data_IF_212578361454
#
_entry.id   IF_212578361454
#
_cell.length_a   1.000
_cell.length_b   1.000
_cell.length_c   1.000
_cell.angle_alpha   90.00
_cell.angle_beta   90.00
_cell.angle_gamma   90.00
#
_symmetry.space_group_name_H-M   'P 1'
#
loop_
_entity.id
_entity.type
_entity.pdbx_description
1 polymer ?
#
# COMPACT_ATOMS: atom_id res chain seq x y z
N UNK A 1 3.28 41.02 -23.33
CA UNK A 1 4.98 41.28 -22.74
C UNK A 1 4.70 39.98 -21.96
N UNK A 2 3.99 39.66 -20.91
CA UNK A 2 4.55 38.44 -20.02
C UNK A 2 3.68 37.13 -20.72
N UNK A 3 2.82 37.17 -21.30
CA UNK A 3 2.89 35.72 -22.13
C UNK A 3 3.42 35.46 -22.94
N UNK A 4 4.67 36.12 -23.91
CA UNK A 4 5.91 35.54 -24.46
C UNK A 4 6.80 35.01 -23.38
N UNK A 5 6.95 35.85 -22.75
CA UNK A 5 8.18 35.03 -21.19
C UNK A 5 7.43 33.97 -20.83
N UNK A 6 6.35 33.77 -20.81
CA UNK A 6 5.67 32.58 -20.48
C UNK A 6 5.87 31.28 -21.13
N UNK A 7 5.53 31.74 -22.25
CA UNK A 7 5.76 30.57 -23.31
C UNK A 7 7.00 30.37 -23.85
N UNK A 8 7.61 31.25 -23.21
CA UNK A 8 9.36 30.89 -23.81
C UNK A 8 9.95 29.88 -22.58
N UNK A 9 9.59 30.43 -21.38
CA UNK A 9 9.82 29.67 -20.36
C UNK A 9 9.37 28.17 -20.15
N UNK A 10 7.61 27.83 -20.63
CA UNK A 10 7.52 26.67 -21.25
C UNK A 10 8.57 25.70 -22.52
N UNK A 11 8.63 26.80 -23.39
CA UNK A 11 9.55 25.96 -24.57
C UNK A 11 10.77 25.68 -23.74
N UNK A 12 11.46 26.46 -23.13
CA UNK A 12 12.73 25.74 -22.52
C UNK A 12 12.32 24.68 -21.56
N UNK A 13 11.55 24.77 -20.44
CA UNK A 13 10.71 23.18 -19.88
C UNK A 13 10.54 22.39 -20.74
N UNK A 14 10.11 22.31 -21.81
CA UNK A 14 9.44 21.21 -23.07
C UNK A 14 10.87 20.73 -23.79
N UNK A 15 11.88 21.58 -23.37
CA UNK A 15 13.10 20.62 -23.84
C UNK A 15 13.52 19.41 -23.72
N UNK A 16 13.53 18.66 -23.62
CA UNK A 16 13.87 16.85 -23.83
C UNK A 16 15.20 16.79 -22.40
N UNK A 17 16.41 17.84 -22.25
CA UNK A 17 17.37 17.70 -21.77
C UNK A 17 17.07 18.15 -20.48
N UNK A 18 15.86 19.31 -20.40
CA UNK A 18 15.41 19.92 -18.95
C UNK A 18 14.53 18.92 -18.26
N UNK A 19 13.55 18.21 -19.62
CA UNK A 19 12.70 16.46 -19.28
C UNK A 19 13.72 16.15 -18.10
N UNK A 20 14.86 15.86 -18.09
CA UNK A 20 16.02 14.41 -17.89
C UNK A 20 16.05 14.70 -16.98
N UNK A 21 16.64 16.51 -16.88
CA UNK A 21 17.12 16.74 -15.43
C UNK A 21 16.40 16.88 -14.73
N UNK A 22 15.04 16.82 -14.72
CA UNK A 22 13.98 16.94 -13.73
C UNK A 22 13.55 16.06 -12.85
N UNK A 23 13.64 14.69 -14.11
CA UNK A 23 13.61 13.66 -13.54
C UNK A 23 14.42 13.02 -12.63
N UNK A 24 15.70 13.45 -12.84
CA UNK A 24 16.78 13.13 -12.16
C UNK A 24 17.16 13.96 -10.95
N UNK A 25 16.16 14.89 -10.69
CA UNK A 25 16.06 15.73 -9.30
C UNK A 25 14.89 15.10 -8.82
N UNK A 26 13.48 14.50 -9.39
CA UNK A 26 12.20 13.82 -8.99
C UNK A 26 13.21 12.12 -8.20
N UNK A 27 13.54 11.86 -8.90
CA UNK A 27 14.58 10.37 -8.62
C UNK A 27 14.73 10.10 -7.21
N UNK A 28 15.45 11.35 -6.34
CA UNK A 28 15.80 10.82 -5.05
C UNK A 28 14.45 10.77 -4.13
N UNK A 29 13.71 11.76 -4.73
CA UNK A 29 12.49 12.32 -3.86
C UNK A 29 11.49 10.80 -4.01
N UNK A 30 11.27 10.22 -4.72
CA UNK A 30 10.67 8.82 -5.52
C UNK A 30 10.93 7.56 -4.65
N UNK A 31 12.65 7.70 -4.76
CA UNK A 31 13.38 6.94 -4.27
C UNK A 31 13.07 6.63 -2.80
N UNK A 32 13.07 7.94 -1.95
CA UNK A 32 12.88 8.36 -0.28
C UNK A 32 11.46 7.65 0.48
N UNK A 33 10.39 8.05 -1.13
CA UNK A 33 9.06 7.78 -0.71
C UNK A 33 8.91 6.43 -0.69
N UNK A 34 9.81 5.56 -1.43
CA UNK A 34 9.60 3.77 -2.11
C UNK A 34 10.10 3.48 -1.00
N UNK A 35 11.36 3.98 -0.18
CA UNK A 35 12.14 3.41 0.77
C UNK A 35 11.27 3.40 2.53
N UNK A 36 10.36 4.37 2.54
CA UNK A 36 10.08 4.77 3.83
C UNK A 36 8.40 3.75 3.67
N UNK A 37 8.07 3.86 2.34
CA UNK A 37 6.82 3.22 1.95
C UNK A 37 6.34 1.54 1.94
N UNK A 38 8.16 0.77 1.76
CA UNK A 38 8.57 -0.30 1.95
C UNK A 38 7.99 -0.89 3.11
N UNK A 39 8.62 -0.28 4.22
CA UNK A 39 8.30 -1.47 5.44
C UNK A 39 6.65 -1.74 5.82
N UNK A 40 6.31 -0.47 5.45
CA UNK A 40 4.47 -0.45 5.76
C UNK A 40 3.77 -1.84 4.91
N UNK A 41 4.38 -1.82 3.48
CA UNK A 41 4.05 -2.82 2.64
C UNK A 41 4.20 -3.83 3.27
N UNK A 42 5.13 -4.57 4.08
CA UNK A 42 5.49 -5.57 4.99
C UNK A 42 4.59 -5.89 5.85
N UNK A 43 4.87 -4.90 6.81
CA UNK A 43 3.50 -4.82 8.03
C UNK A 43 2.27 -5.21 7.23
N UNK A 44 1.48 -4.43 6.48
CA UNK A 44 0.22 -4.78 5.97
C UNK A 44 0.22 -5.71 5.26
N UNK A 45 0.81 -6.56 4.05
CA UNK A 45 1.15 -8.15 4.27
C UNK A 45 0.88 -8.78 5.41
N UNK A 46 1.87 -8.66 6.56
CA UNK A 46 1.74 -9.93 7.87
C UNK A 46 0.42 -9.05 8.88
N UNK A 47 -0.43 -8.24 8.35
CA UNK A 47 -1.35 -7.93 9.28
C UNK A 47 -2.55 -9.03 8.56
N UNK A 48 -2.48 -8.61 7.01
CA UNK A 48 -3.70 -9.23 6.49
C UNK A 48 -3.61 -11.06 6.47
N UNK A 49 -1.92 -11.28 6.66
CA UNK A 49 -2.18 -12.91 6.83
C UNK A 49 -2.58 -13.56 8.05
N UNK A 50 -2.44 -12.52 9.48
CA UNK A 50 -2.76 -12.59 10.78
C UNK A 50 -4.37 -12.70 10.92
N UNK A 51 -5.08 -11.31 9.97
CA UNK A 51 -6.48 -11.41 9.94
C UNK A 51 -7.35 -13.01 9.11
N UNK A 52 -6.65 -13.26 8.37
CA UNK A 52 -6.99 -14.87 7.42
C UNK A 52 -6.64 -16.17 8.84
N UNK A 53 -5.60 -15.36 9.44
CA UNK A 53 -5.60 -17.21 10.46
C UNK A 53 -6.69 -16.97 11.45
N UNK A 54 -7.02 -15.39 12.05
CA UNK A 54 -8.12 -15.24 13.42
C UNK A 54 -9.48 -15.45 12.08
N UNK A 55 -10.01 -15.25 10.85
CA UNK A 55 -10.97 -16.03 10.13
C UNK A 55 -11.20 -17.61 10.35
N UNK A 56 -10.00 -18.16 10.48
CA UNK A 56 -9.43 -19.65 10.45
C UNK A 56 -10.07 -20.39 11.45
N UNK A 57 -9.54 -19.09 12.81
CA UNK A 57 -9.55 -19.95 13.90
C UNK A 57 -11.22 -19.66 14.27
N UNK A 58 -11.99 -18.83 14.10
CA UNK A 58 -13.28 -18.99 14.05
C UNK A 58 -14.01 -19.35 13.54
N UNK A 59 -13.98 -19.62 12.35
CA UNK A 59 -14.70 -21.07 11.45
C UNK A 59 -14.49 -22.05 12.39
N UNK A 60 -13.03 -22.90 12.28
CA UNK A 60 -12.62 -23.94 13.42
C UNK A 60 -13.26 -24.28 14.56
N UNK A 61 -13.61 -22.95 15.23
CA UNK A 61 -14.63 -22.58 16.72
C UNK A 61 -15.78 -23.10 16.16
N UNK A 62 -16.19 -22.63 15.39
CA UNK A 62 -17.72 -22.40 15.05
C UNK A 62 -18.39 -23.75 14.55
N UNK A 63 -17.50 -24.78 13.53
CA UNK A 63 -17.29 -26.14 13.61
C UNK A 63 -17.55 -26.88 14.82
N UNK A 64 -16.59 -26.57 15.88
CA UNK A 64 -16.05 -27.42 17.31
C UNK A 64 -17.59 -27.47 17.64
N UNK A 65 -17.91 -26.09 17.96
CA UNK A 65 -19.24 -25.63 18.64
C UNK A 65 -20.49 -26.61 18.12
N UNK A 66 -20.28 -26.37 16.60
CA UNK A 66 -22.01 -27.23 16.13
C UNK A 66 -21.71 -29.03 15.71
N UNK A 67 -20.64 -29.14 15.75
CA UNK A 67 -20.17 -30.85 16.06
C UNK A 67 -20.67 -31.01 17.26
N UNK A 68 -20.29 -30.28 18.16
CA UNK A 68 -20.43 -30.61 19.28
C UNK A 68 -21.36 -30.19 20.28
N UNK A 69 -22.49 -29.73 19.68
CA UNK A 69 -23.49 -29.31 20.56
C UNK A 69 -24.39 -30.48 20.87
N UNK A 70 -24.15 -31.10 21.18
CA UNK A 70 -24.23 -32.56 21.80
C UNK A 70 -23.48 -32.58 23.22
N UNK A 71 -22.28 -32.17 23.11
CA UNK A 71 -22.12 -32.00 24.78
C UNK A 71 -22.31 -30.12 25.57
N UNK A 72 -22.67 -29.10 24.48
CA UNK A 72 -22.89 -28.01 24.81
C UNK A 72 -24.29 -28.29 25.77
N UNK A 73 -24.99 -29.13 25.19
CA UNK A 73 -26.45 -29.37 25.54
C UNK A 73 -26.90 -30.52 26.82
N UNK A 74 -25.18 -30.88 27.13
CA UNK A 74 -24.87 -31.95 28.58
C UNK A 74 -24.15 -30.69 29.21
N UNK A 75 -23.86 -29.79 28.98
CA UNK A 75 -23.14 -28.94 30.13
C UNK A 75 -23.79 -28.00 31.22
N UNK A 76 -24.92 -27.30 29.96
CA UNK A 76 -26.09 -26.91 30.28
C UNK A 76 -27.37 -27.38 30.27
#
# INVERSE_FOLDING_TARGET
MKETFIQQCLDILKRDDIKHELRALYAPMVDLILYEVNPYIYVTIVLVFLIFIMILAILILLILVLRNKSLIQKIF
#
